data_IF_963813110801
#
_entry.id   IF_963813110801
#
_cell.length_a   1.000
_cell.length_b   1.000
_cell.length_c   1.000
_cell.angle_alpha   90.00
_cell.angle_beta   90.00
_cell.angle_gamma   90.00
#
_symmetry.space_group_name_H-M   'P 1'
#
loop_
_entity.id
_entity.type
_entity.pdbx_description
1 polymer ?
#
# COMPACT_ATOMS: atom_id res chain seq x y z
N UNK A 1 25.74 -11.32 -23.45
CA UNK A 1 24.82 -10.67 -23.58
C UNK A 1 24.66 -9.63 -22.68
N UNK A 2 24.69 -8.27 -23.63
CA UNK A 2 24.17 -6.94 -22.91
C UNK A 2 23.58 -7.13 -21.76
N UNK A 3 23.47 -6.18 -20.94
CA UNK A 3 22.49 -5.90 -19.61
C UNK A 3 21.37 -5.38 -20.23
N UNK A 4 21.16 -4.39 -21.25
CA UNK A 4 20.10 -3.73 -21.46
C UNK A 4 19.18 -5.06 -22.49
N UNK A 5 19.41 -5.77 -22.94
CA UNK A 5 18.34 -7.18 -23.61
C UNK A 5 18.11 -7.69 -22.16
N UNK A 6 18.65 -7.83 -21.29
CA UNK A 6 18.45 -8.37 -19.97
C UNK A 6 16.87 -7.44 -19.24
N UNK A 7 17.65 -5.97 -18.89
CA UNK A 7 16.50 -5.51 -18.69
C UNK A 7 15.44 -5.14 -19.29
N UNK A 8 15.13 -6.10 -20.84
CA UNK A 8 14.20 -5.60 -21.47
C UNK A 8 12.94 -6.61 -21.25
N UNK A 9 14.11 -7.96 -21.28
CA UNK A 9 13.10 -9.20 -20.81
C UNK A 9 12.37 -9.15 -19.66
N UNK A 10 13.34 -8.25 -18.05
CA UNK A 10 12.92 -8.39 -17.00
C UNK A 10 11.47 -7.30 -17.01
N UNK A 11 11.08 -6.33 -18.14
CA UNK A 11 9.68 -5.99 -18.00
C UNK A 11 8.61 -6.62 -17.52
N UNK A 12 7.94 -6.20 -16.81
CA UNK A 12 6.57 -6.97 -16.45
C UNK A 12 5.88 -7.50 -17.84
N UNK A 13 5.63 -6.91 -18.94
CA UNK A 13 5.08 -6.46 -19.84
C UNK A 13 5.52 -7.95 -20.99
N UNK A 14 6.88 -7.91 -20.82
CA UNK A 14 7.36 -9.31 -21.71
C UNK A 14 7.19 -10.18 -21.27
N UNK A 15 7.31 -10.67 -19.89
CA UNK A 15 7.57 -11.67 -18.95
C UNK A 15 5.62 -12.41 -19.09
N UNK A 16 4.73 -11.52 -19.01
CA UNK A 16 3.32 -11.51 -19.47
C UNK A 16 3.59 -12.63 -20.27
N UNK A 17 3.97 -11.65 -21.29
CA UNK A 17 3.06 -12.47 -22.42
C UNK A 17 3.96 -13.54 -22.62
N UNK A 18 5.28 -13.99 -22.38
CA UNK A 18 5.86 -15.31 -22.38
C UNK A 18 5.24 -16.47 -21.46
N UNK A 19 4.81 -15.61 -20.16
CA UNK A 19 3.92 -16.79 -19.66
C UNK A 19 2.09 -16.98 -20.08
N UNK A 20 2.03 -15.90 -21.25
CA UNK A 20 0.52 -16.35 -21.45
C UNK A 20 0.93 -17.32 -22.59
N UNK A 21 2.21 -17.46 -23.68
CA UNK A 21 2.25 -18.81 -24.50
C UNK A 21 2.47 -20.01 -23.72
N UNK A 22 3.38 -20.07 -22.75
CA UNK A 22 3.44 -21.39 -21.96
C UNK A 22 1.88 -22.12 -21.55
N UNK A 23 1.20 -20.96 -21.54
CA UNK A 23 -0.13 -21.71 -20.53
C UNK A 23 -0.96 -22.35 -22.53
N UNK A 24 -0.65 -21.67 -23.22
CA UNK A 24 -1.37 -21.91 -24.70
C UNK A 24 -0.88 -23.15 -24.87
N UNK A 25 0.52 -23.41 -24.63
CA UNK A 25 1.46 -24.95 -24.73
C UNK A 25 0.48 -25.59 -23.78
N UNK A 26 0.56 -25.65 -22.76
CA UNK A 26 0.35 -26.60 -21.65
C UNK A 26 -1.10 -26.98 -21.52
N UNK A 27 -2.05 -25.82 -22.24
CA UNK A 27 -3.50 -26.11 -22.13
C UNK A 27 -3.30 -27.21 -23.67
N UNK A 28 -2.42 -27.07 -24.55
CA UNK A 28 -2.70 -27.70 -26.09
C UNK A 28 -2.26 -29.75 -25.96
N UNK A 29 -1.25 -29.55 -24.87
CA UNK A 29 -0.58 -30.28 -24.31
C UNK A 29 -1.77 -31.60 -23.38
N UNK A 30 -2.56 -30.54 -22.51
CA UNK A 30 -3.44 -31.12 -21.85
C UNK A 30 -4.60 -32.10 -22.96
N UNK A 31 -5.10 -31.09 -23.71
CA UNK A 31 -5.90 -31.57 -24.67
C UNK A 31 -5.79 -33.09 -25.88
N UNK A 32 -4.28 -33.09 -25.80
CA UNK A 32 -3.86 -34.01 -26.51
C UNK A 32 -3.27 -35.25 -26.02
N UNK A 33 -3.64 -35.55 -24.69
CA UNK A 33 -2.43 -36.51 -23.91
C UNK A 33 -4.10 -36.92 -23.76
N UNK A 34 -3.86 -38.68 -23.33
CA UNK A 34 -4.85 -39.50 -22.32
C UNK A 34 -5.14 -38.86 -21.32
N UNK A 35 -6.26 -40.00 -20.90
CA UNK A 35 -7.11 -39.12 -19.63
C UNK A 35 -6.30 -39.32 -18.43
N UNK A 36 -5.65 -40.57 -18.49
CA UNK A 36 -4.83 -40.69 -17.53
C UNK A 36 -3.57 -39.76 -16.67
N UNK A 37 -2.71 -39.01 -17.74
CA UNK A 37 -1.74 -38.28 -17.60
C UNK A 37 -2.45 -37.02 -17.30
N UNK A 38 -3.59 -36.48 -17.89
CA UNK A 38 -4.49 -35.22 -17.36
C UNK A 38 -4.79 -35.40 -15.64
N UNK A 39 -5.25 -36.43 -15.38
CA UNK A 39 -5.80 -36.33 -13.82
C UNK A 39 -4.44 -36.07 -13.02
N UNK A 40 -3.14 -36.79 -13.35
CA UNK A 40 -2.08 -36.87 -12.68
C UNK A 40 -1.45 -34.90 -12.25
N UNK A 41 -1.67 -34.86 -13.79
CA UNK A 41 -1.11 -33.40 -13.51
C UNK A 41 -2.46 -32.27 -12.57
N UNK A 42 -3.35 -32.44 -12.86
CA UNK A 42 -4.59 -31.75 -12.57
C UNK A 42 -4.52 -31.74 -11.16
N UNK A 43 -4.32 -32.78 -10.54
CA UNK A 43 -4.27 -33.33 -9.25
C UNK A 43 -3.25 -32.46 -8.49
N UNK A 44 -1.97 -32.35 -9.34
CA UNK A 44 -0.92 -31.35 -8.86
C UNK A 44 -0.68 -30.00 -9.01
N UNK A 45 -1.70 -29.32 -9.62
CA UNK A 45 -2.05 -28.13 -9.90
C UNK A 45 -2.98 -27.46 -9.31
N UNK A 46 -4.37 -28.48 -8.38
CA UNK A 46 -5.23 -28.21 -7.49
C UNK A 46 -4.24 -28.39 -6.56
N UNK A 47 -3.71 -28.75 -6.09
CA UNK A 47 -2.77 -28.65 -4.95
C UNK A 47 -1.79 -27.63 -4.56
N UNK A 48 -1.50 -27.25 -6.13
CA UNK A 48 -0.09 -26.04 -5.76
C UNK A 48 -1.77 -24.75 -5.58
N UNK A 49 -2.24 -24.98 -6.45
CA UNK A 49 -3.65 -23.49 -6.25
C UNK A 49 -4.15 -23.88 -4.80
N UNK A 50 -4.73 -24.59 -3.86
CA UNK A 50 -4.41 -24.74 -2.11
C UNK A 50 -3.52 -24.24 -1.80
N UNK A 51 -2.21 -24.56 -2.06
CA UNK A 51 -0.80 -24.12 -1.50
C UNK A 51 -0.81 -22.38 -1.48
N UNK A 52 -0.96 -21.72 -2.89
CA UNK A 52 -1.14 -20.48 -2.93
C UNK A 52 -2.25 -19.73 -2.68
N UNK A 53 -3.64 -20.62 -2.36
CA UNK A 53 -4.68 -19.76 -1.91
C UNK A 53 -4.32 -19.80 -0.27
N UNK A 54 -3.43 -20.08 0.49
CA UNK A 54 -3.41 -20.01 1.76
C UNK A 54 -2.08 -19.71 1.72
N UNK A 55 -1.13 -19.26 1.24
CA UNK A 55 -0.20 -18.15 1.15
C UNK A 55 -0.65 -16.78 0.98
N UNK A 56 -1.77 -16.67 0.03
CA UNK A 56 -2.52 -15.87 -0.10
C UNK A 56 -3.56 -15.05 1.64
N UNK A 57 -3.95 -15.93 2.04
CA UNK A 57 -4.76 -15.26 3.28
C UNK A 57 -3.46 -15.40 4.22
N UNK A 58 -2.66 -16.13 4.64
CA UNK A 58 -1.52 -15.23 5.38
C UNK A 58 -0.22 -14.14 5.25
N UNK A 59 -0.63 -13.83 3.72
CA UNK A 59 0.33 -12.67 3.35
C UNK A 59 -0.83 -11.86 3.89
N UNK A 60 -0.18 -10.19 4.55
CA UNK A 60 -0.47 -8.76 5.38
C UNK A 60 -1.07 -7.97 3.81
N UNK A 61 -2.15 -7.31 3.98
CA UNK A 61 -2.69 -6.77 2.57
C UNK A 61 -4.18 -6.43 2.65
N UNK A 62 -4.53 -5.87 1.61
CA UNK A 62 -5.92 -5.61 1.58
C UNK A 62 -6.81 -6.49 1.61
N UNK A 63 -7.98 -6.85 2.53
CA UNK A 63 -8.33 -7.81 2.56
C UNK A 63 -9.13 -8.32 1.22
N UNK A 64 -10.01 -7.61 0.61
CA UNK A 64 -10.46 -7.29 -0.59
C UNK A 64 -9.60 -7.82 -2.14
N UNK A 65 -8.61 -7.79 -1.75
CA UNK A 65 -7.18 -8.50 -2.88
C UNK A 65 -7.49 -9.37 -2.32
N UNK A 66 -7.32 -10.19 -1.57
CA UNK A 66 -6.84 -11.39 -1.19
C UNK A 66 -8.09 -12.19 -1.71
N UNK A 67 -9.54 -12.12 -1.38
CA UNK A 67 -10.42 -12.78 -2.04
C UNK A 67 -10.28 -12.92 -3.39
N UNK A 68 -10.20 -11.52 -4.58
CA UNK A 68 -9.79 -11.59 -5.40
C UNK A 68 -8.97 -12.77 -5.85
N UNK A 69 -8.17 -12.89 -5.77
CA UNK A 69 -6.86 -13.92 -5.58
C UNK A 69 -7.13 -15.38 -5.17
N UNK A 70 -7.93 -15.40 -4.13
CA UNK A 70 -8.68 -16.88 -3.68
C UNK A 70 -9.19 -17.54 -4.64
N UNK A 71 -10.33 -16.53 -5.25
CA UNK A 71 -11.46 -16.75 -5.98
C UNK A 71 -10.87 -17.41 -7.13
N UNK A 72 -9.99 -16.47 -7.97
CA UNK A 72 -9.37 -17.12 -9.54
C UNK A 72 -8.34 -17.62 -9.66
N UNK A 73 -7.95 -17.87 -8.44
CA UNK A 73 -6.94 -19.10 -8.26
C UNK A 73 -7.49 -20.91 -8.00
N UNK A 74 -8.67 -20.86 -7.22
CA UNK A 74 -9.78 -21.78 -7.21
C UNK A 74 -10.34 -22.01 -8.04
N UNK A 75 -11.00 -21.07 -9.08
CA UNK A 75 -11.73 -21.55 -10.10
C UNK A 75 -11.37 -21.59 -11.36
N UNK A 76 -9.60 -21.45 -11.66
CA UNK A 76 -9.15 -22.17 -12.59
C UNK A 76 -7.93 -22.07 -11.94
N UNK A 77 -7.38 -23.05 -10.60
CA UNK A 77 -6.09 -23.84 -10.12
C UNK A 77 -4.59 -23.78 -11.41
N UNK A 78 -4.79 -23.67 -12.28
CA UNK A 78 -3.57 -23.61 -13.71
C UNK A 78 -3.41 -22.07 -13.79
N UNK A 79 -4.23 -21.32 -14.36
CA UNK A 79 -4.25 -20.10 -14.56
C UNK A 79 -4.00 -19.11 -13.65
N UNK A 80 -5.05 -19.31 -12.52
CA UNK A 80 -5.48 -18.29 -11.53
C UNK A 80 -3.63 -18.41 -10.78
N UNK A 81 -3.23 -19.64 -10.35
CA UNK A 81 -2.41 -19.58 -9.77
C UNK A 81 -0.82 -19.36 -10.27
N UNK A 82 0.00 -19.27 -11.60
CA UNK A 82 -0.01 -18.80 -12.13
C UNK A 82 0.54 -17.42 -12.65
N UNK A 83 -0.84 -16.39 -12.52
CA UNK A 83 -1.58 -15.07 -12.55
C UNK A 83 -0.96 -14.76 -11.46
N UNK A 84 -1.77 -15.59 -9.87
CA UNK A 84 -1.41 -14.85 -9.09
C UNK A 84 0.49 -15.19 -8.83
N UNK A 85 1.63 -15.95 -9.17
CA UNK A 85 3.03 -15.53 -8.95
C UNK A 85 3.94 -14.49 -9.45
N UNK A 86 2.81 -14.23 -10.82
CA UNK A 86 3.75 -13.17 -11.58
C UNK A 86 2.97 -11.44 -11.36
N UNK A 87 1.51 -11.22 -10.50
CA UNK A 87 1.27 -9.85 -10.18
C UNK A 87 1.59 -9.59 -8.86
N UNK A 88 1.75 -10.87 -7.62
CA UNK A 88 1.33 -10.88 -6.51
C UNK A 88 3.21 -9.81 -6.07
N UNK A 89 3.99 -9.84 -7.31
CA UNK A 89 5.27 -9.55 -7.00
C UNK A 89 5.21 -7.91 -7.22
N UNK A 90 4.83 -6.92 -6.28
CA UNK A 90 5.33 -5.74 -6.10
C UNK A 90 6.05 -5.10 -5.65
N UNK A 91 7.45 -5.19 -6.15
CA UNK A 91 8.38 -4.54 -5.52
C UNK A 91 8.73 -3.33 -5.44
N UNK A 92 7.83 -2.60 -6.44
CA UNK A 92 7.90 -1.04 -5.84
C UNK A 92 7.41 -0.63 -4.41
N UNK A 93 6.62 -1.36 -3.74
CA UNK A 93 6.33 -0.98 -2.51
C UNK A 93 7.19 -1.35 -1.48
N UNK A 94 8.35 -2.19 -1.72
CA UNK A 94 9.27 -2.59 -0.37
C UNK A 94 10.24 -1.57 -0.48
N UNK A 95 10.68 -0.77 -1.58
CA UNK A 95 11.66 0.19 -1.82
C UNK A 95 11.27 1.60 -1.31
N UNK A 96 9.49 1.83 -1.43
CA UNK A 96 8.86 3.04 -0.77
C UNK A 96 8.73 2.71 0.34
N UNK A 97 8.38 1.40 1.09
CA UNK A 97 8.43 1.35 2.40
C UNK A 97 9.48 1.40 3.13
N UNK A 98 10.32 1.21 2.73
CA UNK A 98 12.03 1.10 3.54
C UNK A 98 12.37 2.61 3.35
N UNK A 99 11.99 3.47 2.05
CA UNK A 99 12.25 4.67 2.05
C UNK A 99 11.78 5.47 3.17
N UNK A 100 10.08 5.32 3.10
CA UNK A 100 9.23 5.99 4.56
C UNK A 100 9.62 5.78 5.85
N UNK A 101 9.95 4.41 6.08
CA UNK A 101 10.49 3.68 7.39
C UNK A 101 11.83 4.43 7.72
N UNK A 102 12.74 4.54 6.78
CA UNK A 102 13.63 5.84 7.18
C UNK A 102 13.69 7.41 7.35
N UNK A 103 12.86 7.75 6.75
CA UNK A 103 12.01 9.30 7.14
C UNK A 103 11.68 9.09 8.21
N UNK A 104 10.40 8.27 8.46
CA UNK A 104 9.86 8.11 10.32
C UNK A 104 10.99 7.99 11.19
N UNK A 105 12.59 6.96 11.01
CA UNK A 105 13.16 7.10 11.90
C UNK A 105 13.90 8.22 12.03
N UNK A 106 14.39 9.26 11.30
CA UNK A 106 14.83 10.41 11.00
C UNK A 106 14.08 11.72 12.07
N UNK A 107 12.74 11.61 11.59
CA UNK A 107 11.67 12.63 12.50
C UNK A 107 11.29 11.88 13.89
N UNK A 108 11.58 10.85 14.07
CA UNK A 108 11.56 10.22 15.74
C UNK A 108 11.92 11.61 16.73
N UNK A 109 13.47 11.58 16.77
CA UNK A 109 14.09 12.37 17.60
C UNK A 109 12.87 13.91 17.95
N UNK A 110 12.53 14.72 16.84
CA UNK A 110 12.13 15.50 16.84
C UNK A 110 10.19 15.92 17.39
N UNK A 111 9.70 14.27 17.55
CA UNK A 111 8.94 14.18 18.20
C UNK A 111 8.70 14.79 19.53
N UNK A 112 7.81 15.49 20.20
CA UNK A 112 7.48 16.22 21.25
C UNK A 112 6.11 15.00 22.44
N UNK A 113 6.91 13.89 22.48
CA UNK A 113 6.64 13.60 23.56
C UNK A 113 6.55 13.52 25.37
N UNK A 114 5.41 14.41 25.65
CA UNK A 114 5.06 15.03 26.81
C UNK A 114 3.73 14.35 27.28
N UNK A 115 3.91 13.37 28.14
CA UNK A 115 3.17 12.08 28.70
C UNK A 115 2.20 13.30 29.78
N UNK A 116 2.89 14.05 30.20
CA UNK A 116 1.89 15.16 31.06
C UNK A 116 1.04 15.50 30.35
N UNK A 117 0.87 16.16 29.24
CA UNK A 117 0.04 16.50 28.06
C UNK A 117 -0.55 15.57 28.17
N UNK A 118 -0.32 14.40 27.52
CA UNK A 118 -1.21 13.35 27.37
C UNK A 118 -2.32 13.11 28.39
N UNK A 119 -1.62 12.81 29.67
CA UNK A 119 -2.44 12.36 30.84
C UNK A 119 -3.43 13.59 31.21
N UNK A 120 -2.88 15.22 31.00
CA UNK A 120 -4.09 16.02 31.09
C UNK A 120 -4.89 15.66 30.21
N UNK A 121 -4.81 15.46 28.84
CA UNK A 121 -5.56 15.47 28.05
C UNK A 121 -6.54 14.49 28.14
N UNK A 122 -6.35 13.05 28.64
CA UNK A 122 -6.79 11.95 28.72
C UNK A 122 -7.92 12.61 29.89
N UNK A 123 -7.45 13.24 31.16
CA UNK A 123 -8.42 13.32 31.96
C UNK A 123 -9.52 14.51 31.88
N UNK A 124 -9.33 15.50 31.05
CA UNK A 124 -10.15 16.48 30.60
C UNK A 124 -11.43 15.63 29.50
N UNK A 125 -10.72 14.62 28.40
CA UNK A 125 -11.42 14.07 27.86
C UNK A 125 -11.69 12.72 28.15
N UNK A 126 -12.15 12.39 28.55
CA UNK A 126 -12.35 10.67 29.31
C UNK A 126 -12.69 9.62 28.32
N UNK A 127 -13.53 10.30 27.66
CA UNK A 127 -14.36 9.30 26.50
C UNK A 127 -13.13 9.10 25.27
N UNK A 128 -12.40 9.77 25.24
CA UNK A 128 -11.20 10.15 24.08
C UNK A 128 -9.68 9.38 24.64
N UNK A 129 -9.42 9.31 25.70
CA UNK A 129 -8.25 8.95 26.41
C UNK A 129 -7.88 7.30 25.66
N UNK A 130 -8.31 6.42 25.14
CA UNK A 130 -7.94 5.57 24.75
C UNK A 130 -7.60 5.93 23.35
N UNK A 131 -8.42 6.80 22.27
CA UNK A 131 -7.80 6.99 21.17
C UNK A 131 -6.64 7.68 21.02
N UNK A 132 -6.60 8.63 21.68
CA UNK A 132 -5.10 9.52 22.46
C UNK A 132 -4.32 8.69 22.60
N UNK A 133 -4.23 7.83 23.74
CA UNK A 133 -2.96 7.06 24.16
C UNK A 133 -2.75 5.94 22.32
N UNK A 134 -3.32 5.10 22.08
CA UNK A 134 -3.51 4.67 20.71
C UNK A 134 -3.20 5.51 19.80
N UNK A 135 -3.32 6.67 19.42
CA UNK A 135 -2.43 7.93 18.56
C UNK A 135 -1.00 7.96 18.95
N UNK A 136 -0.86 8.40 20.39
CA UNK A 136 0.61 8.75 20.88
C UNK A 136 1.79 7.66 20.62
N UNK A 137 0.98 6.09 20.88
CA UNK A 137 2.01 5.16 21.59
C UNK A 137 2.28 4.38 20.01
N UNK A 138 1.06 3.96 18.95
CA UNK A 138 1.14 3.49 17.97
C UNK A 138 0.84 4.41 16.54
N UNK A 139 0.63 4.76 16.39
CA UNK A 139 0.72 6.16 15.16
C UNK A 139 1.98 6.56 15.55
N UNK A 140 2.87 6.98 16.56
CA UNK A 140 3.44 7.89 16.65
C UNK A 140 2.74 9.32 16.50
N UNK A 141 1.69 9.93 16.58
CA UNK A 141 1.57 10.90 16.62
C UNK A 141 0.79 11.72 18.01
N UNK A 142 2.00 12.30 18.79
CA UNK A 142 1.79 12.63 20.32
C UNK A 142 0.53 13.79 20.63
N UNK A 143 0.06 14.14 21.57
CA UNK A 143 -1.15 14.96 22.38
C UNK A 143 -0.51 16.36 22.22
N UNK A 144 -0.43 17.43 21.62
CA UNK A 144 -0.40 18.51 21.75
C UNK A 144 -0.76 19.43 22.88
N UNK A 145 -0.32 19.86 23.72
CA UNK A 145 -1.25 20.95 24.06
C UNK A 145 -1.73 22.33 23.25
N UNK A 146 -2.64 22.93 23.77
CA UNK A 146 -3.31 23.83 22.55
C UNK A 146 -2.40 24.71 22.51
N UNK A 147 -1.70 24.84 21.72
CA UNK A 147 -0.52 25.99 20.97
C UNK A 147 -1.65 26.96 20.18
N UNK A 148 -2.59 27.85 20.60
CA UNK A 148 -3.33 28.63 19.39
C UNK A 148 -3.98 27.90 18.30
N UNK A 149 -4.86 27.29 18.36
CA UNK A 149 -5.87 26.43 16.97
C UNK A 149 -6.85 27.20 16.87
N UNK A 150 -6.88 27.97 15.64
CA UNK A 150 -7.91 28.51 15.01
C UNK A 150 -8.68 27.91 14.12
N UNK A 151 -10.56 27.14 14.13
CA UNK A 151 -11.29 26.82 13.26
C UNK A 151 -12.08 27.33 12.09
N UNK A 152 -11.80 27.32 11.08
CA UNK A 152 -12.50 28.10 9.64
C UNK A 152 -13.59 27.17 9.62
N UNK A 153 -14.81 27.57 9.43
CA UNK A 153 -15.88 26.55 9.24
C UNK A 153 -15.80 26.80 7.14
N UNK A 154 -15.22 28.14 6.78
CA UNK A 154 -15.14 28.52 5.53
C UNK A 154 -14.17 28.27 4.83
N UNK A 155 -13.64 27.66 3.75
CA UNK A 155 -12.67 27.42 3.18
C UNK A 155 -12.16 29.01 2.96
N UNK A 156 -13.35 29.93 2.08
CA UNK A 156 -12.53 31.63 1.94
C UNK A 156 -12.03 32.50 3.23
N UNK A 157 -12.30 31.78 4.21
CA UNK A 157 -12.15 32.56 5.62
C UNK A 157 -10.63 31.62 5.67
N UNK A 158 -10.63 30.57 5.47
CA UNK A 158 -8.80 29.85 5.62
C UNK A 158 -7.94 30.29 4.78
N UNK A 159 -8.53 30.53 3.75
CA UNK A 159 -8.12 30.86 2.57
C UNK A 159 -7.05 32.47 2.89
N UNK A 160 -7.74 33.25 3.12
CA UNK A 160 -7.71 34.73 3.94
C UNK A 160 -6.61 34.58 4.55
N UNK A 161 -6.79 33.85 6.14
CA UNK A 161 -5.91 33.38 6.67
C UNK A 161 -4.08 33.03 6.23
N UNK A 162 -4.74 31.87 5.21
CA UNK A 162 -3.69 31.34 5.14
C UNK A 162 -2.57 33.23 3.64
N UNK A 163 -3.10 33.43 3.23
CA UNK A 163 -2.69 34.54 2.50
C UNK A 163 -1.68 35.65 3.40
N UNK A 164 -2.36 35.41 5.25
CA UNK A 164 -2.35 36.67 6.42
C UNK A 164 -0.72 36.08 6.41
N UNK A 165 -0.79 35.09 6.91
CA UNK A 165 0.14 33.94 7.53
C UNK A 165 1.32 34.01 6.55
N UNK A 166 1.24 33.75 4.82
CA UNK A 166 2.21 33.22 3.93
C UNK A 166 2.79 34.51 3.77
N UNK A 167 2.20 35.73 4.03
CA UNK A 167 3.16 37.42 4.22
C UNK A 167 3.98 37.31 5.27
N UNK A 168 3.35 36.82 6.47
CA UNK A 168 4.67 36.55 7.23
C UNK A 168 5.45 35.80 7.66
N UNK A 169 5.43 34.79 6.80
CA UNK A 169 6.87 33.83 6.91
C UNK A 169 8.26 34.58 6.83
N UNK A 170 8.92 34.12 7.24
CA UNK A 170 10.48 34.57 7.16
C UNK A 170 11.32 33.48 7.03
N UNK A 171 11.50 32.41 6.52
CA UNK A 171 12.23 31.47 6.28
C UNK A 171 11.70 30.52 5.31
N UNK A 172 10.74 29.56 5.84
CA UNK A 172 10.13 28.58 5.02
C UNK A 172 8.51 29.21 4.76
N UNK A 173 7.73 28.58 3.57
CA UNK A 173 6.29 28.63 3.44
C UNK A 173 6.27 26.90 3.19
N UNK A 174 6.23 25.54 4.18
CA UNK A 174 5.55 24.27 3.46
C UNK A 174 4.20 24.62 3.15
N UNK A 175 4.31 23.84 1.86
CA UNK A 175 2.58 23.91 0.70
C UNK A 175 2.30 22.48 0.31
N UNK A 176 1.71 21.80 0.88
CA UNK A 176 1.25 20.41 0.68
C UNK A 176 -0.30 20.84 0.41
N UNK A 177 -0.72 19.89 -1.08
CA UNK A 177 -1.95 20.25 -1.39
C UNK A 177 -2.00 19.19 -2.76
N UNK A 178 -3.43 18.27 -2.45
CA UNK A 178 -3.69 17.40 -3.21
C UNK A 178 -3.93 17.99 -4.74
N UNK A 179 -4.57 19.25 -4.98
CA UNK A 179 -4.43 19.90 -6.42
C UNK A 179 -4.08 21.66 -6.35
N UNK A 180 -3.03 22.04 -7.45
CA UNK A 180 -2.58 23.48 -7.50
C UNK A 180 -2.96 23.62 -8.80
N UNK A 181 -3.66 25.11 -9.26
CA UNK A 181 -4.29 24.58 -10.68
C UNK A 181 -4.32 26.45 -10.97
N UNK A 182 -4.28 27.09 -12.04
CA UNK A 182 -4.48 28.35 -12.30
C UNK A 182 -5.83 28.92 -11.90
N UNK A 183 -5.96 29.69 -11.20
CA UNK A 183 -7.28 30.41 -11.16
C UNK A 183 -7.24 31.69 -9.51
N UNK A 184 -8.53 32.00 -9.02
CA UNK A 184 -8.12 32.77 -8.21
C UNK A 184 -7.74 33.01 -6.85
N UNK A 185 -7.62 31.41 -6.46
CA UNK A 185 -6.46 30.85 -5.16
C UNK A 185 -5.43 30.66 -5.77
N UNK A 186 -4.91 30.06 -7.02
CA UNK A 186 -3.53 30.09 -7.62
C UNK A 186 -3.22 30.76 -8.44
#
# INVERSE_FOLDING_TARGET
MSKKLLMYLFKRRILLTFFIIIQFIVFGIIIMQSFAYSIVLETIFTLLSIGVALHVVWKKGKEAYKVTWILQVLIFPIYGTLFYLMFNRQTQTKKLQESLENIYRLHRPYKLDDESVLNEAKNQFKNHGKLMHYLSNTGEYPVYSAREATYYPLGEDYFKAMLEEMKKAQRYIFFEFFIVAEGKMW
#
